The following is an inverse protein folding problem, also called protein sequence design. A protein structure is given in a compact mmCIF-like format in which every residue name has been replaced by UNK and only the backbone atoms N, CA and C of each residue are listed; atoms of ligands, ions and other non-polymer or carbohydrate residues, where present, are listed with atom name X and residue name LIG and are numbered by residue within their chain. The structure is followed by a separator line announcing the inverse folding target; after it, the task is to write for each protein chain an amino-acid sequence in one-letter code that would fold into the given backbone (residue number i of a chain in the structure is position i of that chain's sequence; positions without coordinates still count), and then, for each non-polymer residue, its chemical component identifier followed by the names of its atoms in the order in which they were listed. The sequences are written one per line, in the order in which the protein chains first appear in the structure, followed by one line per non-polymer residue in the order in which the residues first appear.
data_IF_941004809422
#
_entry.id   IF_941004809422
#
_cell.length_a   1.000
_cell.length_b   1.000
_cell.length_c   1.000
_cell.angle_alpha   90.00
_cell.angle_beta   90.00
_cell.angle_gamma   90.00
#
_symmetry.space_group_name_H-M   'P 1'
#
loop_
_entity.id
_entity.type
_entity.pdbx_description
1 polymer ?
#
# COMPACT_ATOMS: atom_id res chain seq x y z
N UNK A 1 -17.16 -14.89 43.58
CA UNK A 1 -16.44 -14.47 44.14
C UNK A 1 -15.04 -14.32 43.25
N UNK A 2 -15.08 -13.53 42.12
CA UNK A 2 -14.47 -12.95 40.78
C UNK A 2 -12.66 -12.21 41.69
N UNK A 3 -11.84 -13.67 41.45
CA UNK A 3 -10.51 -13.35 41.38
C UNK A 3 -9.91 -12.76 40.42
N UNK A 4 -9.55 -11.46 41.22
CA UNK A 4 -8.83 -10.26 40.63
C UNK A 4 -7.87 -10.72 40.11
N UNK A 5 -7.67 -10.90 38.64
CA UNK A 5 -5.97 -11.40 38.09
C UNK A 5 -5.18 -9.79 38.04
N UNK A 6 -4.67 -9.45 39.33
CA UNK A 6 -4.06 -8.42 39.17
C UNK A 6 -2.81 -9.00 38.56
N UNK A 7 -1.70 -8.72 37.16
CA UNK A 7 -0.66 -8.87 37.20
C UNK A 7 0.69 -8.51 37.93
N UNK A 8 1.31 -8.77 37.84
CA UNK A 8 2.83 -8.60 38.89
C UNK A 8 3.34 -6.80 38.24
N UNK A 9 3.67 -6.49 39.39
CA UNK A 9 4.32 -4.87 38.94
C UNK A 9 5.44 -4.76 37.78
N UNK A 10 5.86 -5.84 37.73
CA UNK A 10 6.84 -5.81 36.71
C UNK A 10 6.14 -6.35 35.11
N UNK A 11 5.28 -7.02 35.15
CA UNK A 11 4.13 -6.76 34.04
C UNK A 11 3.80 -5.65 33.10
N UNK A 12 3.51 -4.80 33.73
CA UNK A 12 3.26 -3.72 33.40
C UNK A 12 3.88 -2.43 33.20
N UNK A 13 5.08 -2.28 34.04
CA UNK A 13 6.82 -1.96 33.41
C UNK A 13 7.08 -2.39 31.97
N UNK A 14 7.12 -4.02 31.60
CA UNK A 14 7.17 -4.62 30.60
C UNK A 14 6.33 -3.75 29.54
N UNK A 15 5.13 -3.89 30.10
CA UNK A 15 4.14 -3.19 28.75
C UNK A 15 4.32 -1.43 28.55
N UNK A 16 4.69 -1.20 29.73
CA UNK A 16 5.15 0.46 29.73
C UNK A 16 6.86 0.68 28.73
N UNK A 17 7.40 -0.42 28.79
CA UNK A 17 8.80 -0.03 27.73
C UNK A 17 8.62 -0.87 26.65
N UNK A 18 7.63 -1.69 26.55
CA UNK A 18 7.04 -2.26 24.85
C UNK A 18 6.51 -0.46 24.44
N UNK A 19 5.56 0.30 25.04
CA UNK A 19 5.14 1.40 24.50
C UNK A 19 6.30 2.61 24.41
N UNK A 20 7.16 2.57 25.31
CA UNK A 20 8.27 3.75 24.78
C UNK A 20 9.23 3.51 23.66
N UNK A 21 9.78 1.99 24.09
CA UNK A 21 10.21 1.78 22.33
C UNK A 21 9.13 2.30 21.21
N UNK A 22 8.00 1.72 21.63
CA UNK A 22 7.13 1.65 20.33
C UNK A 22 6.52 2.94 19.63
N UNK A 23 6.57 4.21 20.60
CA UNK A 23 6.39 5.80 20.67
C UNK A 23 6.61 6.27 19.45
N UNK A 24 8.56 6.04 19.21
CA UNK A 24 8.72 6.90 18.10
C UNK A 24 8.46 6.34 16.64
N UNK A 25 8.59 5.14 16.56
CA UNK A 25 8.18 4.58 14.98
C UNK A 25 6.62 5.77 14.78
N UNK A 26 5.73 5.75 15.35
CA UNK A 26 4.71 6.96 14.80
C UNK A 26 5.59 8.31 14.04
N UNK A 27 7.00 8.25 14.09
CA UNK A 27 7.48 9.52 13.66
C UNK A 27 8.68 9.36 13.01
N UNK A 28 9.06 8.38 13.15
CA UNK A 28 10.20 8.02 12.61
C UNK A 28 10.44 6.67 11.70
N UNK A 29 11.27 6.25 10.46
CA UNK A 29 11.14 5.31 10.11
C UNK A 29 10.10 4.70 9.53
N UNK A 30 9.01 5.52 9.19
CA UNK A 30 7.85 4.68 8.76
C UNK A 30 8.31 4.44 6.94
N UNK A 31 7.20 3.79 5.97
CA UNK A 31 7.46 3.20 4.49
C UNK A 31 7.49 4.82 4.06
N UNK A 32 8.44 4.80 3.38
CA UNK A 32 8.55 6.14 2.00
C UNK A 32 7.72 5.85 1.20
N UNK A 33 7.37 6.23 -0.06
CA UNK A 33 6.76 6.01 -1.16
C UNK A 33 6.86 5.20 -2.28
N UNK A 34 8.14 4.81 -2.57
CA UNK A 34 8.64 3.32 -2.81
C UNK A 34 8.81 2.17 -1.87
N UNK A 35 8.73 2.09 -0.71
CA UNK A 35 8.47 1.08 0.19
C UNK A 35 7.33 -0.15 -0.49
N UNK A 36 7.93 -1.54 -0.49
CA UNK A 36 6.82 -2.47 -0.18
C UNK A 36 5.00 -1.92 0.32
N UNK A 37 4.11 -2.88 -0.89
CA UNK A 37 2.77 -2.57 -0.28
C UNK A 37 2.88 -3.45 0.79
N UNK A 38 3.80 -4.75 1.25
CA UNK A 38 3.80 -5.64 2.34
C UNK A 38 3.65 -4.70 3.20
N UNK A 39 5.40 -3.98 3.27
CA UNK A 39 5.56 -2.84 4.46
C UNK A 39 4.70 -1.76 4.98
N UNK A 40 4.06 -1.08 4.20
CA UNK A 40 2.95 -0.05 4.16
C UNK A 40 2.17 -0.60 5.03
N UNK A 41 0.85 -1.72 4.70
CA UNK A 41 0.12 -2.75 5.54
C UNK A 41 0.74 -3.19 6.60
N UNK A 42 1.80 -3.57 7.11
CA UNK A 42 2.49 -4.16 7.76
C UNK A 42 2.51 -2.93 9.09
N UNK A 43 3.00 -1.98 8.49
CA UNK A 43 3.41 -0.53 9.18
C UNK A 43 2.03 -0.25 9.72
N UNK A 44 1.21 0.09 9.02
CA UNK A 44 -0.70 0.34 9.02
C UNK A 44 -1.06 -0.38 10.24
N UNK A 45 -1.20 -1.53 10.06
CA UNK A 45 -0.99 -2.56 11.14
C UNK A 45 -1.16 -2.81 12.61
N UNK A 46 0.22 -2.07 12.55
CA UNK A 46 1.15 -1.94 13.38
C UNK A 46 0.58 -0.82 14.43
N UNK A 47 -0.58 -0.06 14.27
CA UNK A 47 -1.45 0.82 15.14
C UNK A 47 -2.39 0.07 15.90
N UNK A 48 -3.26 -1.23 15.29
CA UNK A 48 -3.83 -2.16 16.04
C UNK A 48 -2.99 -2.20 17.34
N UNK A 49 -1.87 -2.92 17.25
CA UNK A 49 -1.29 -3.89 17.68
C UNK A 49 -0.68 -2.59 19.18
N UNK A 50 -0.15 -1.90 18.72
CA UNK A 50 0.66 -0.49 19.93
C UNK A 50 -1.08 -0.18 20.31
N UNK A 51 -2.08 0.42 20.05
CA UNK A 51 -3.20 1.00 21.05
C UNK A 51 -3.55 -0.63 21.58
N UNK A 52 -3.63 -1.70 21.45
CA UNK A 52 -3.75 -2.98 21.85
C UNK A 52 -2.81 -3.54 23.66
N UNK A 53 -1.75 -2.88 22.89
CA UNK A 53 -0.82 -2.88 24.23
C UNK A 53 -0.91 -1.83 24.89
N UNK A 54 -1.44 -1.02 24.33
CA UNK A 54 -1.88 0.73 25.27
C UNK A 54 -2.81 0.47 25.87
N UNK A 55 -4.10 0.44 25.82
CA UNK A 55 -5.35 -0.04 25.88
C UNK A 55 -5.23 -1.10 27.33
N UNK A 56 -4.54 -2.26 26.88
CA UNK A 56 -4.74 -3.01 28.09
C UNK A 56 -3.44 -2.58 29.25
N UNK A 57 -2.41 -2.19 29.30
CA UNK A 57 -2.11 -1.73 29.99
C UNK A 57 -2.43 -0.54 30.99
N UNK A 58 -3.01 0.60 30.00
CA UNK A 58 -4.06 1.86 30.82
C UNK A 58 -5.29 0.86 31.89
N UNK A 59 -6.07 -0.28 31.28
CA UNK A 59 -6.75 -0.65 32.31
C UNK A 59 -6.21 -1.61 33.17
N UNK A 60 -4.61 -1.80 33.51
CA UNK A 60 -4.24 -2.50 34.43
C UNK A 60 -3.98 -1.41 35.56
N UNK A 61 -3.46 -0.84 34.64
CA UNK A 61 -3.31 0.99 35.83
C UNK A 61 -4.26 1.87 36.76
N UNK A 62 -5.56 1.52 35.88
CA UNK A 62 -6.53 1.86 36.63
C UNK A 62 -7.43 0.96 37.51
N UNK A 63 -7.01 -0.17 37.70
CA UNK A 63 -7.22 -1.60 38.24
C UNK A 63 -6.50 -1.47 39.53
N UNK A 64 -5.20 -1.22 39.65
CA UNK A 64 -4.40 -1.13 40.22
C UNK A 64 -4.32 0.17 41.51
N UNK A 65 -4.84 0.87 41.17
CA UNK A 65 -5.28 3.00 41.37
C UNK A 65 -6.42 2.46 42.73
N UNK A 66 -7.39 1.48 42.60
CA UNK A 66 -8.49 1.54 43.60
C UNK A 66 -9.53 2.24 43.12
N UNK A 67 -9.24 3.18 41.72
CA UNK A 67 -10.50 3.74 41.26
C UNK A 67 -11.88 2.55 40.83
N UNK A 68 -12.74 2.21 41.28
CA UNK A 68 -14.10 2.15 40.87
C UNK A 68 -14.73 2.94 39.95
N UNK A 69 -14.23 2.39 38.50
CA UNK A 69 -14.72 2.75 37.23
C UNK A 69 -16.24 1.41 37.34
N UNK A 70 -17.36 1.88 36.92
CA UNK A 70 -18.20 0.44 36.38
C UNK A 70 -17.43 0.26 35.24
N UNK A 71 -17.96 -0.87 34.86
CA UNK A 71 -17.24 -1.37 33.49
C UNK A 71 -17.39 -0.53 32.45
N UNK A 72 -18.94 -0.42 31.91
CA UNK A 72 -19.05 0.86 30.95
C UNK A 72 -18.01 2.16 30.89
N UNK A 73 -17.98 2.67 32.21
CA UNK A 73 -17.68 4.33 32.78
C UNK A 73 -16.21 3.82 31.98
N UNK A 74 -15.77 2.78 32.31
CA UNK A 74 -13.95 2.44 31.91
C UNK A 74 -13.93 2.39 30.65
N UNK A 75 -14.36 2.03 30.19
CA UNK A 75 -14.52 1.78 28.35
C UNK A 75 -14.54 2.63 27.74
N UNK A 76 -15.53 3.49 28.17
CA UNK A 76 -15.54 5.54 28.01
C UNK A 76 -14.47 5.82 27.33
N UNK A 77 -13.96 5.45 29.19
CA UNK A 77 -12.77 6.48 29.56
C UNK A 77 -11.42 6.36 28.81
N UNK A 78 -11.40 4.87 28.52
CA UNK A 78 -10.26 4.59 27.38
C UNK A 78 -10.34 4.66 26.13
N UNK A 79 -11.84 4.23 25.92
CA UNK A 79 -12.23 4.07 24.03
C UNK A 79 -11.76 6.39 24.02
N UNK A 80 -11.91 7.03 24.40
CA UNK A 80 -11.77 8.72 24.35
C UNK A 80 -10.29 8.82 24.65
N UNK A 81 -9.53 8.11 25.46
CA UNK A 81 -8.37 8.64 25.16
C UNK A 81 -7.70 7.92 24.37
N UNK A 82 -8.21 6.75 24.21
CA UNK A 82 -7.36 6.00 22.44
C UNK A 82 -7.47 7.05 21.21
N UNK A 83 -8.80 7.73 21.28
CA UNK A 83 -9.38 8.67 20.53
C UNK A 83 -8.64 9.94 20.47
N UNK A 84 -8.42 10.06 21.13
CA UNK A 84 -7.89 11.73 21.70
C UNK A 84 -6.19 11.67 21.09
N UNK A 85 -5.83 10.63 21.52
CA UNK A 85 -3.97 10.20 21.71
C UNK A 85 -3.91 9.90 19.75
N UNK A 86 -5.08 9.16 19.46
CA UNK A 86 -4.97 8.73 18.00
C UNK A 86 -4.86 9.87 17.34
N UNK A 87 -6.41 11.03 16.84
CA UNK A 87 -5.97 12.16 16.45
C UNK A 87 -5.08 12.99 16.82
N UNK A 88 -4.42 13.25 18.27
CA UNK A 88 -3.23 14.00 18.45
C UNK A 88 -2.03 13.43 17.14
N UNK A 89 -1.86 12.15 17.53
CA UNK A 89 -0.61 11.65 16.54
C UNK A 89 -0.70 12.36 15.04
N UNK A 90 -1.77 12.14 14.40
CA UNK A 90 -2.66 12.24 13.09
C UNK A 90 -1.81 13.71 12.73
N UNK A 91 -2.41 14.90 13.73
CA UNK A 91 -2.23 16.05 13.74
C UNK A 91 -0.60 16.62 13.71
N UNK A 92 -0.41 15.88 14.65
CA UNK A 92 1.49 16.07 15.25
C UNK A 92 2.41 15.69 14.07
N UNK A 93 2.20 14.14 12.71
CA UNK A 93 2.80 13.86 11.71
C UNK A 93 2.45 14.67 10.94
N UNK A 94 1.49 15.53 10.74
CA UNK A 94 1.13 16.42 9.62
C UNK A 94 1.79 17.56 9.90
N UNK A 95 1.94 18.06 11.32
CA UNK A 95 3.13 19.24 11.40
C UNK A 95 4.85 18.97 10.95
N UNK A 96 5.07 17.39 11.19
CA UNK A 96 6.36 17.44 11.30
C UNK A 96 6.35 16.55 10.11
N UNK A 97 5.83 16.32 8.96
CA UNK A 97 6.40 15.59 7.88
C UNK A 97 5.16 15.58 6.96
N UNK A 98 5.91 15.51 5.62
CA UNK A 98 4.82 15.98 4.25
C UNK A 98 3.72 14.68 4.15
N UNK A 99 3.22 14.03 5.39
CA UNK A 99 2.34 13.52 5.08
C UNK A 99 0.76 13.70 5.70
N UNK A 100 0.20 13.37 4.83
CA UNK A 100 -1.57 13.95 5.42
C UNK A 100 -1.76 12.77 6.16
N UNK A 101 -2.58 13.45 6.83
CA UNK A 101 -3.55 12.25 7.87
C UNK A 101 -4.67 11.47 7.55
N UNK A 102 -4.77 10.05 8.38
CA UNK A 102 -5.47 9.05 8.11
C UNK A 102 -6.02 8.80 8.77
N UNK A 103 -7.00 8.88 8.83
CA UNK A 103 -8.60 8.61 9.28
C UNK A 103 -8.27 6.95 9.28
N UNK A 104 -7.52 6.37 8.55
CA UNK A 104 -7.73 4.96 8.86
C UNK A 104 -6.80 4.54 9.65
N UNK A 105 -5.58 5.29 10.33
CA UNK A 105 -4.76 4.83 11.23
C UNK A 105 -5.59 5.35 12.99
N UNK A 106 -6.18 6.28 12.75
CA UNK A 106 -7.48 6.40 14.45
C UNK A 106 -8.35 5.13 13.97
N UNK A 107 -9.11 4.77 12.91
CA UNK A 107 -9.62 3.80 12.83
C UNK A 107 -9.11 2.82 14.16
N UNK A 108 -7.89 1.78 13.32
CA UNK A 108 -7.30 1.03 13.55
C UNK A 108 -6.50 1.38 14.72
N UNK A 109 -6.69 2.30 15.61
CA UNK A 109 -6.22 2.50 16.90
C UNK A 109 -6.93 2.15 17.76
N UNK A 110 -8.71 2.39 17.16
CA UNK A 110 -9.96 2.41 17.93
C UNK A 110 -10.22 0.76 18.09
N UNK A 111 -9.88 -0.22 16.68
CA UNK A 111 -9.61 -2.04 16.55
C UNK A 111 -9.09 -2.49 18.12
N UNK A 112 -7.89 -1.42 17.88
CA UNK A 112 -6.69 -2.27 18.98
C UNK A 112 -7.46 -2.13 20.58
N UNK A 113 -8.34 -0.69 21.10
CA UNK A 113 -9.50 -0.82 22.10
C UNK A 113 -10.19 -1.71 22.14
N UNK A 114 -10.98 -2.22 21.34
CA UNK A 114 -12.10 -2.98 21.15
C UNK A 114 -11.61 -4.35 20.85
N UNK A 115 -10.77 -4.59 20.62
CA UNK A 115 -9.63 -6.16 20.77
C UNK A 115 -9.62 -6.24 22.31
N UNK A 116 -9.21 -5.87 22.98
CA UNK A 116 -9.03 -5.75 24.68
C UNK A 116 -10.00 -5.89 25.34
N UNK A 117 -11.46 -4.88 25.09
CA UNK A 117 -12.41 -5.29 25.81
C UNK A 117 -13.54 -6.17 25.19
N UNK A 118 -12.90 -6.82 23.81
CA UNK A 118 -13.74 -7.71 23.54
C UNK A 118 -13.87 -9.31 24.03
N UNK A 119 -12.25 -9.49 24.24
CA UNK A 119 -11.64 -10.68 24.32
C UNK A 119 -10.51 -11.15 25.76
N UNK A 120 -10.21 -9.24 25.63
CA UNK A 120 -9.13 -9.97 27.00
C UNK A 120 -9.46 -9.20 28.69
N UNK A 121 -10.21 -8.21 28.71
CA UNK A 121 -11.02 -7.99 29.70
C UNK A 121 -12.13 -8.94 29.79
N UNK A 122 -12.00 -9.02 31.32
CA UNK A 122 -13.49 -10.12 31.68
C UNK A 122 -14.08 -8.69 32.57
N UNK A 123 -14.64 -7.28 31.48
CA UNK A 123 -15.41 -6.65 32.00
C UNK A 123 -17.31 -6.97 31.59
N UNK A 124 -18.18 -7.09 32.90
CA UNK A 124 -19.48 -7.22 32.36
C UNK A 124 -20.43 -6.82 31.53
N UNK A 125 -19.52 -5.90 30.65
CA UNK A 125 -20.56 -4.83 30.05
C UNK A 125 -21.36 -4.99 28.89
N UNK A 126 -21.13 -6.22 28.32
CA UNK A 126 -22.15 -7.00 27.94
C UNK A 126 -22.51 -8.06 29.06
N UNK A 127 -23.54 -8.26 29.48
CA UNK A 127 -24.34 -9.11 30.23
C UNK A 127 -24.63 -10.13 29.36
N UNK A 128 -25.40 -10.05 28.09
CA UNK A 128 -26.07 -10.52 27.23
C UNK A 128 -25.54 -11.53 26.57
N UNK A 129 -25.38 -12.80 26.64
CA UNK A 129 -24.70 -13.78 25.98
C UNK A 129 -24.52 -13.26 24.10
N UNK A 130 -25.54 -13.34 23.84
CA UNK A 130 -25.11 -12.99 22.41
C UNK A 130 -24.82 -11.81 21.68
N UNK A 131 -24.76 -10.90 22.31
CA UNK A 131 -24.70 -9.31 22.20
C UNK A 131 -23.32 -9.47 22.17
N UNK A 132 -22.21 -10.22 23.49
CA UNK A 132 -21.05 -10.36 23.41
C UNK A 132 -20.36 -11.36 22.18
N UNK A 133 -21.42 -12.74 21.65
CA UNK A 133 -20.85 -13.15 20.58
C UNK A 133 -21.16 -11.94 19.28
N UNK A 134 -22.07 -11.12 18.97
CA UNK A 134 -22.12 -10.52 17.78
C UNK A 134 -21.14 -9.26 17.81
N UNK A 135 -20.63 -8.97 19.24
CA UNK A 135 -19.65 -7.87 19.19
C UNK A 135 -18.20 -8.06 19.08
N UNK A 136 -18.22 -9.62 19.46
CA UNK A 136 -16.49 -10.06 19.33
C UNK A 136 -16.37 -10.62 17.61
N UNK A 137 -18.20 -10.80 16.81
CA UNK A 137 -17.57 -10.96 15.32
C UNK A 137 -17.76 -9.98 14.78
N UNK A 138 -18.32 -9.27 14.68
CA UNK A 138 -17.76 -7.46 14.21
C UNK A 138 -16.66 -6.98 14.80
N UNK A 139 -16.00 -7.29 15.74
CA UNK A 139 -14.61 -6.93 16.05
C UNK A 139 -13.40 -7.72 15.50
N UNK A 140 -13.77 -9.08 14.88
CA UNK A 140 -12.54 -10.03 14.33
C UNK A 140 -13.30 -9.18 12.94
N UNK A 141 -14.11 -9.36 12.72
CA UNK A 141 -14.46 -8.78 10.79
C UNK A 141 -13.99 -7.63 10.31
N UNK A 142 -13.83 -6.72 11.30
CA UNK A 142 -13.05 -5.65 11.46
C UNK A 142 -11.88 -5.51 11.33
N UNK A 143 -11.27 -5.98 12.34
CA UNK A 143 -9.79 -6.97 12.07
C UNK A 143 -9.44 -7.57 10.86
N UNK A 144 -10.14 -8.66 10.33
CA UNK A 144 -9.88 -9.12 8.80
C UNK A 144 -9.83 -8.37 7.37
N UNK A 145 -10.91 -6.78 7.49
CA UNK A 145 -10.86 -6.35 6.68
C UNK A 145 -9.77 -5.02 6.96
N UNK A 146 -9.15 -4.66 7.82
CA UNK A 146 -7.97 -4.05 8.39
C UNK A 146 -7.04 -4.95 7.97
N UNK A 147 -6.58 -5.71 8.25
CA UNK A 147 -5.28 -6.29 7.61
C UNK A 147 -5.50 -7.15 5.93
N UNK A 148 -6.74 -6.85 5.91
CA UNK A 148 -6.66 -7.24 4.32
C UNK A 148 -5.75 -7.19 2.89
N UNK A 149 -5.41 -5.31 3.41
CA UNK A 149 -4.49 -4.69 2.14
C UNK A 149 -3.15 -5.48 2.82
N UNK A 150 -2.79 -5.91 3.86
CA UNK A 150 -1.59 -6.93 3.92
C UNK A 150 -1.36 -7.81 3.56
N UNK A 151 -2.23 -8.59 3.91
CA UNK A 151 -2.50 -10.11 2.96
C UNK A 151 -2.36 -10.13 1.65
N UNK A 152 -3.20 -9.27 1.12
CA UNK A 152 -3.22 -9.58 -0.44
C UNK A 152 -1.75 -8.61 -0.97
N UNK A 153 -1.41 -8.05 -0.35
CA UNK A 153 0.24 -7.54 -1.15
C UNK A 153 0.94 -8.18 -0.62
N UNK A 154 1.05 -9.09 0.28
CA UNK A 154 2.32 -9.99 0.64
C UNK A 154 1.90 -11.70 -0.75
N UNK A 155 0.31 -11.78 -0.98
CA UNK A 155 -0.07 -12.81 -2.20
C UNK A 155 0.53 -12.25 -3.71
N UNK A 156 0.06 -11.10 -3.87
CA UNK A 156 0.43 -10.29 -4.71
C UNK A 156 2.22 -10.44 -5.23
N UNK A 157 3.05 -9.95 -3.92
CA UNK A 157 4.46 -10.17 -3.96
C UNK A 157 5.25 -11.19 -4.22
N UNK A 158 4.41 -12.34 -3.58
CA UNK A 158 4.81 -13.40 -3.91
C UNK A 158 4.61 -14.14 -5.52
N UNK A 159 3.43 -13.46 -5.83
CA UNK A 159 2.94 -14.01 -7.48
C UNK A 159 4.15 -13.00 -8.19
N UNK A 160 4.32 -12.24 -7.73
CA UNK A 160 5.14 -11.21 -8.77
C UNK A 160 6.28 -11.78 -9.12
N UNK A 161 7.26 -12.20 -8.02
CA UNK A 161 8.25 -13.19 -7.80
C UNK A 161 8.37 -14.27 -8.50
N UNK A 162 7.13 -15.06 -8.73
CA UNK A 162 7.46 -16.27 -9.14
C UNK A 162 6.93 -16.20 -10.59
N UNK A 163 6.03 -14.96 -10.90
CA UNK A 163 5.96 -14.46 -13.00
C UNK A 163 7.14 -14.10 -13.32
N UNK A 164 7.79 -13.73 -12.77
CA UNK A 164 9.30 -13.03 -13.26
C UNK A 164 9.69 -13.59 -14.44
N UNK A 165 9.89 -13.41 -15.56
CA UNK A 165 10.36 -11.65 -15.55
C UNK A 165 9.15 -11.42 -16.29
N UNK A 166 7.85 -12.12 -16.16
CA UNK A 166 6.29 -10.85 -16.53
C UNK A 166 6.33 -10.04 -15.19
N UNK A 167 6.13 -8.47 -15.21
CA UNK A 167 6.10 -7.85 -14.59
C UNK A 167 4.28 -7.28 -14.58
N UNK A 168 3.50 -7.36 -15.52
CA UNK A 168 1.94 -7.09 -15.22
C UNK A 168 1.26 -8.25 -16.40
N UNK A 169 0.70 -9.63 -16.49
CA UNK A 169 -0.25 -9.56 -17.62
C UNK A 169 -1.76 -9.38 -17.01
N UNK A 170 -1.93 -9.24 -15.86
CA UNK A 170 -3.41 -9.25 -15.53
C UNK A 170 -3.98 -10.54 -15.09
N UNK A 171 -3.45 -11.58 -15.39
CA UNK A 171 -3.99 -12.79 -15.04
C UNK A 171 -4.24 -13.09 -13.60
N UNK A 172 -3.43 -12.31 -12.37
CA UNK A 172 -3.53 -13.06 -11.57
C UNK A 172 -4.28 -11.35 -10.54
N UNK A 173 -5.23 -11.95 -9.61
CA UNK A 173 -6.41 -10.73 -8.93
C UNK A 173 -5.81 -9.81 -8.53
N UNK A 174 -4.70 -9.92 -8.43
CA UNK A 174 -3.91 -7.97 -7.62
C UNK A 174 -3.27 -7.49 -8.11
N UNK A 175 -2.92 -7.57 -9.37
CA UNK A 175 -2.07 -7.33 -10.11
C UNK A 175 -2.06 -5.48 -10.55
N UNK A 176 -3.44 -5.21 -10.83
CA UNK A 176 -3.66 -3.55 -10.82
C UNK A 176 -3.28 -2.87 -9.72
N UNK A 177 -3.05 -3.53 -8.41
CA UNK A 177 -2.31 -2.87 -7.50
C UNK A 177 -1.10 -2.73 -7.04
N UNK A 178 -0.40 -2.97 -8.16
CA UNK A 178 0.80 -3.06 -9.04
C UNK A 178 1.24 -1.80 -8.88
N UNK A 179 0.33 -1.22 -10.06
CA UNK A 179 0.13 -0.18 -10.63
C UNK A 179 -0.64 1.45 -9.39
N UNK A 180 0.33 2.25 -9.80
CA UNK A 180 0.19 3.88 -8.97
C UNK A 180 -1.42 4.41 -10.28
N UNK A 181 -2.28 5.06 -9.25
CA UNK A 181 -3.98 5.34 -10.15
C UNK A 181 -4.16 4.17 -10.90
N UNK A 182 -4.45 3.19 -9.51
CA UNK A 182 -5.19 1.81 -9.96
C UNK A 182 -6.99 2.21 -10.15
N UNK A 183 -7.28 3.10 -9.83
CA UNK A 183 -9.01 3.54 -9.79
C UNK A 183 -9.02 4.27 -11.23
N UNK A 184 -8.17 4.28 -12.38
CA UNK A 184 -8.24 4.11 -13.77
C UNK A 184 -8.04 3.29 -14.43
N UNK A 185 -7.58 2.33 -13.77
CA UNK A 185 -7.27 0.94 -14.08
C UNK A 185 -8.45 -0.40 -13.29
N UNK A 186 -9.15 -0.90 -14.50
CA UNK A 186 -9.89 -2.05 -14.96
C UNK A 186 -9.38 -3.11 -15.46
N UNK A 187 -9.12 -4.27 -14.77
CA UNK A 187 -8.82 -5.56 -15.51
C UNK A 187 -10.24 -6.26 -16.15
N UNK A 188 -10.17 -6.49 -17.21
CA UNK A 188 -11.40 -7.12 -18.10
C UNK A 188 -11.06 -8.05 -19.07
N UNK A 189 -11.89 -9.02 -19.82
CA UNK A 189 -11.40 -10.07 -20.59
C UNK A 189 -12.20 -9.77 -21.80
N UNK A 190 -12.58 -8.30 -21.87
CA UNK A 190 -13.31 -7.53 -23.39
C UNK A 190 -11.85 -7.72 -24.67
N UNK A 191 -11.04 -6.86 -24.09
CA UNK A 191 -10.02 -6.88 -25.40
C UNK A 191 -8.73 -7.42 -24.65
N UNK A 192 -8.36 -8.21 -25.11
CA UNK A 192 -6.68 -8.91 -24.35
C UNK A 192 -5.73 -9.20 -25.75
N UNK A 193 -4.57 -9.08 -25.38
CA UNK A 193 -3.62 -9.53 -26.25
C UNK A 193 -2.77 -10.91 -25.98
N UNK A 194 -2.84 -11.21 -24.49
CA UNK A 194 -2.03 -12.76 -24.17
C UNK A 194 -2.99 -13.28 -23.15
N UNK A 195 -3.33 -14.23 -22.67
CA UNK A 195 -3.85 -14.92 -21.73
C UNK A 195 -5.51 -14.55 -22.01
N UNK A 196 -5.96 -14.41 -20.66
CA UNK A 196 -7.56 -14.51 -20.72
C UNK A 196 -7.65 -12.70 -20.33
N UNK A 197 -6.71 -11.76 -19.53
CA UNK A 197 -7.72 -10.33 -18.66
C UNK A 197 -6.06 -9.53 -19.71
N UNK A 198 -6.70 -8.45 -19.89
CA UNK A 198 -5.49 -7.14 -19.87
C UNK A 198 -6.22 -5.93 -18.86
N UNK A 199 -5.98 -4.91 -18.90
CA UNK A 199 -5.96 -3.94 -18.09
C UNK A 199 -6.67 -2.20 -19.18
N UNK A 200 -7.58 -2.06 -18.83
CA UNK A 200 -8.34 -1.32 -19.36
C UNK A 200 -7.95 -0.12 -18.73
N UNK A 201 -7.56 1.13 -19.29
CA UNK A 201 -7.01 2.14 -18.68
C UNK A 201 -7.96 3.45 -19.27
N UNK A 202 -8.24 4.40 -18.37
CA UNK A 202 -9.26 5.21 -18.49
C UNK A 202 -8.74 6.79 -18.50
N UNK A 203 -7.78 7.27 -20.03
CA UNK A 203 -7.26 8.34 -19.77
C UNK A 203 -8.33 9.87 -19.77
N UNK A 204 -7.87 10.85 -18.82
CA UNK A 204 -8.48 11.85 -18.19
C UNK A 204 -7.95 13.22 -19.58
N UNK A 205 -8.24 14.01 -19.68
CA UNK A 205 -7.90 15.64 -19.97
C UNK A 205 -6.93 16.18 -18.98
N UNK A 206 -6.31 15.68 -18.32
CA UNK A 206 -5.53 16.59 -17.40
C UNK A 206 -4.35 16.48 -18.55
N UNK A 207 -3.51 17.17 -17.58
CA UNK A 207 -2.03 17.77 -18.29
C UNK A 207 -1.45 16.26 -18.32
N UNK A 208 -1.35 15.63 -17.29
CA UNK A 208 -1.02 14.53 -17.42
C UNK A 208 -1.86 13.21 -17.16
N UNK A 209 -2.11 11.94 -18.07
CA UNK A 209 -2.80 11.61 -17.63
C UNK A 209 -2.63 9.54 -17.80
N UNK A 210 -2.62 8.63 -16.78
CA UNK A 210 -2.20 7.71 -17.32
C UNK A 210 -1.78 6.11 -16.16
N UNK A 211 -0.58 5.76 -16.23
CA UNK A 211 -1.09 4.50 -15.32
C UNK A 211 0.79 4.01 -15.25
N UNK A 212 1.48 4.28 -13.99
CA UNK A 212 2.68 3.78 -13.40
C UNK A 212 2.35 2.19 -12.75
N UNK A 213 3.69 1.70 -13.05
CA UNK A 213 3.77 0.13 -12.13
C UNK A 213 5.31 0.70 -11.69
N UNK A 214 4.99 0.43 -9.74
CA UNK A 214 6.02 0.18 -8.94
C UNK A 214 6.39 -0.55 -8.26
N UNK A 215 5.18 -1.48 -8.10
CA UNK A 215 5.55 -2.72 -7.42
C UNK A 215 5.82 -4.18 -8.15
N UNK A 216 7.10 -4.28 -8.21
CA UNK A 216 7.38 -5.57 -9.57
C UNK A 216 9.11 -5.57 -8.79
N UNK A 217 10.00 -6.69 -9.22
CA UNK A 217 11.07 -7.13 -8.93
C UNK A 217 11.84 -6.24 -10.02
N UNK A 218 12.77 -5.76 -8.34
CA UNK A 218 13.49 -4.15 -9.46
C UNK A 218 14.44 -4.29 -10.10
N UNK A 219 15.20 -6.00 -9.81
CA UNK A 219 16.44 -5.95 -10.81
C UNK A 219 16.03 -6.61 -11.81
N UNK A 220 16.55 -5.52 -13.35
CA UNK A 220 16.33 -5.52 -14.74
C UNK A 220 18.02 -6.09 -14.59
N UNK A 221 18.70 -6.40 -14.26
CA UNK A 221 20.36 -7.11 -15.09
C UNK A 221 19.86 -7.83 -15.48
N UNK A 222 20.99 -8.07 -16.70
CA UNK A 222 20.72 -9.74 -17.59
C UNK A 222 19.42 -9.65 -18.54
N UNK A 223 18.96 -8.82 -18.29
CA UNK A 223 17.85 -8.69 -19.49
C UNK A 223 17.95 -7.28 -20.29
N UNK A 224 17.31 -7.41 -21.86
CA UNK A 224 18.02 -6.78 -22.98
C UNK A 224 16.84 -5.80 -23.21
N UNK A 225 15.30 -6.18 -22.72
CA UNK A 225 14.02 -5.16 -23.42
C UNK A 225 13.01 -5.63 -22.37
N UNK A 226 12.29 -4.36 -22.62
CA UNK A 226 11.38 -4.36 -21.97
C UNK A 226 10.21 -4.40 -22.77
N UNK A 227 8.94 -5.15 -23.49
CA UNK A 227 8.14 -5.57 -24.03
C UNK A 227 6.79 -5.16 -23.36
N UNK A 228 5.98 -4.63 -24.24
CA UNK A 228 4.42 -4.25 -23.52
C UNK A 228 3.35 -3.98 -24.96
N UNK A 229 2.29 -4.67 -24.68
CA UNK A 229 1.29 -4.28 -25.53
C UNK A 229 0.01 -3.78 -25.33
N UNK A 230 -0.22 -2.21 -26.32
CA UNK A 230 -1.03 -1.08 -26.21
C UNK A 230 -2.36 -1.36 -27.26
N UNK A 231 -3.46 -1.40 -26.89
CA UNK A 231 -4.42 -1.14 -27.30
C UNK A 231 -5.10 -0.20 -27.46
N UNK A 232 -5.02 0.84 -28.93
CA UNK A 232 -5.99 2.07 -29.19
C UNK A 232 -7.47 1.22 -29.82
N UNK A 233 -8.82 2.00 -29.38
CA UNK A 233 -9.89 1.59 -29.59
C UNK A 233 -10.02 2.74 -31.00
N UNK A 234 -9.59 3.65 -31.20
CA UNK A 234 -9.86 4.73 -32.12
C UNK A 234 -9.35 4.44 -33.22
N UNK A 235 -9.80 4.75 -34.39
CA UNK A 235 -8.87 5.09 -35.58
C UNK A 235 -7.64 6.44 -35.97
N UNK A 236 -8.01 7.35 -35.14
CA UNK A 236 -6.60 8.08 -34.89
C UNK A 236 -5.62 7.77 -33.68
N UNK A 237 -4.61 7.74 -34.48
CA UNK A 237 -3.31 7.30 -33.58
C UNK A 237 -3.35 8.32 -32.07
N UNK A 238 -2.37 7.83 -31.11
CA UNK A 238 -2.32 8.21 -30.06
C UNK A 238 -1.20 8.70 -29.35
N UNK A 239 -0.36 9.62 -29.23
CA UNK A 239 0.69 9.98 -29.01
C UNK A 239 0.80 8.95 -27.31
N UNK A 240 1.75 7.99 -26.69
CA UNK A 240 1.63 7.45 -25.68
C UNK A 240 3.65 7.68 -25.20
N UNK A 241 3.27 8.38 -23.96
CA UNK A 241 4.88 8.27 -23.84
C UNK A 241 5.05 7.19 -22.51
N UNK A 242 6.23 6.72 -23.19
CA UNK A 242 7.10 5.74 -21.76
C UNK A 242 7.80 6.81 -21.07
N UNK A 243 7.95 6.25 -19.83
CA UNK A 243 9.25 6.89 -18.93
C UNK A 243 9.67 5.52 -17.73
N UNK A 244 10.93 5.09 -17.38
CA UNK A 244 11.27 4.76 -16.55
C UNK A 244 12.65 5.52 -15.84
N UNK A 245 12.40 5.29 -14.20
CA UNK A 245 13.78 5.53 -13.65
C UNK A 245 13.85 4.64 -12.53
N UNK A 246 15.33 4.98 -11.99
CA UNK A 246 15.28 4.38 -10.95
C UNK A 246 15.60 4.96 -9.08
N UNK A 247 16.30 4.35 -8.12
CA UNK A 247 16.11 4.91 -6.93
C UNK A 247 16.54 6.02 -7.01
N UNK A 248 17.57 6.36 -7.41
CA UNK A 248 18.72 7.83 -7.52
C UNK A 248 17.81 8.60 -8.23
N UNK A 249 17.10 8.37 -8.76
CA UNK A 249 15.75 9.87 -9.74
C UNK A 249 15.24 10.59 -8.60
N UNK A 250 14.77 10.48 -7.41
CA UNK A 250 14.58 11.46 -6.30
C UNK A 250 15.73 12.22 -6.01
N UNK A 251 16.73 11.81 -6.09
CA UNK A 251 17.81 12.12 -5.00
C UNK A 251 17.98 13.48 -6.19
N UNK A 252 17.90 13.64 -7.14
CA UNK A 252 18.49 14.08 -8.31
C UNK A 252 17.37 15.38 -8.32
N UNK A 253 15.98 15.15 -8.24
CA UNK A 253 15.22 16.30 -8.16
C UNK A 253 14.23 16.21 -8.72
N UNK A 254 14.11 14.88 -9.19
CA UNK A 254 13.03 14.40 -10.51
C UNK A 254 13.03 14.66 -11.99
N UNK A 255 14.31 15.49 -12.15
CA UNK A 255 14.56 16.22 -13.54
C UNK A 255 14.13 15.23 -15.02
N UNK A 256 13.52 15.66 -15.52
CA UNK A 256 13.14 15.16 -16.55
C UNK A 256 14.73 14.53 -17.39
N UNK A 257 15.67 15.06 -17.86
CA UNK A 257 17.28 14.58 -18.25
C UNK A 257 17.41 13.29 -17.31
N UNK A 258 17.26 13.32 -16.12
CA UNK A 258 17.22 12.02 -15.32
C UNK A 258 17.00 10.64 -15.34
N UNK A 259 16.15 10.28 -15.60
CA UNK A 259 15.11 9.36 -16.54
C UNK A 259 15.23 9.31 -17.89
N UNK A 260 14.75 7.90 -18.27
CA UNK A 260 14.30 7.31 -19.62
C UNK A 260 13.28 7.86 -19.84
N UNK A 261 12.84 8.42 -20.86
CA UNK A 261 11.60 9.11 -21.53
C UNK A 261 11.41 8.80 -23.54
N UNK A 262 10.96 8.19 -23.52
CA UNK A 262 10.06 8.02 -25.63
C UNK A 262 8.69 7.87 -25.25
N UNK A 263 8.76 8.69 -26.94
CA UNK A 263 7.49 8.69 -27.12
C UNK A 263 6.62 7.52 -28.00
N UNK A 264 5.60 6.91 -28.07
CA UNK A 264 5.10 6.05 -28.97
C UNK A 264 4.28 6.45 -29.77
N UNK A 265 4.17 6.56 -31.01
CA UNK A 265 2.43 6.98 -31.78
C UNK A 265 1.78 5.27 -31.61
N UNK A 266 0.87 5.55 -31.01
CA UNK A 266 0.19 3.93 -30.74
C UNK A 266 -0.90 4.09 -31.85
N UNK A 267 -1.05 3.42 -33.49
CA UNK A 267 -1.97 3.26 -33.91
C UNK A 267 -3.52 2.42 -33.77
N UNK A 268 -4.35 2.62 -34.38
CA UNK A 268 -5.52 1.24 -34.23
C UNK A 268 -5.46 -0.08 -34.05
N UNK A 269 -5.55 -0.06 -32.94
CA UNK A 269 -5.45 -1.76 -32.79
C UNK A 269 -4.32 -2.26 -31.85
N UNK A 270 -4.01 -3.10 -31.83
CA UNK A 270 -2.71 -3.86 -30.97
C UNK A 270 -1.36 -3.41 -31.31
N UNK A 271 -0.78 -2.95 -30.66
CA UNK A 271 0.65 -2.16 -30.98
C UNK A 271 1.46 -3.05 -29.77
N UNK A 272 2.49 -4.00 -30.33
CA UNK A 272 3.30 -4.00 -29.25
C UNK A 272 4.64 -4.01 -29.75
N UNK A 273 4.86 -3.05 -28.05
CA UNK A 273 5.86 -2.41 -28.58
C UNK A 273 7.36 -2.69 -27.57
N UNK A 274 8.48 -2.69 -27.82
CA UNK A 274 9.89 -2.57 -26.88
C UNK A 274 10.71 -1.77 -26.80
N UNK A 275 10.88 -1.28 -25.70
CA UNK A 275 11.98 -0.90 -25.30
C UNK A 275 13.59 -0.98 -24.62
N UNK A 276 15.13 -1.13 -26.08
CA UNK A 276 15.69 -1.78 -25.50
C UNK A 276 16.22 -0.87 -24.13
N UNK A 277 17.13 -1.87 -23.41
CA UNK A 277 17.22 -1.74 -21.89
C UNK A 277 18.88 -1.00 -22.26
N UNK A 278 19.54 -0.69 -22.41
CA UNK A 278 21.20 -0.35 -22.81
C UNK A 278 20.82 1.26 -23.21
N UNK A 279 19.56 1.61 -24.24
CA UNK A 279 18.94 2.72 -23.87
C UNK A 279 18.41 3.33 -22.56
N UNK A 280 18.12 2.46 -22.00
CA UNK A 280 17.08 3.01 -20.64
C UNK A 280 18.42 3.22 -19.50
N UNK A 281 19.60 2.42 -19.68
CA UNK A 281 20.85 2.30 -18.61
C UNK A 281 21.55 3.44 -19.00
N UNK A 282 21.62 4.06 -20.49
CA UNK A 282 21.93 5.27 -20.59
C UNK A 282 21.72 6.53 -20.62
N UNK A 283 20.33 6.79 -20.46
CA UNK A 283 19.01 7.49 -20.64
C UNK A 283 19.17 9.12 -19.31
N UNK A 284 19.90 8.31 -18.18
CA UNK A 284 20.17 9.55 -17.68
C UNK A 284 21.50 10.51 -18.15
N UNK A 285 20.87 11.94 -18.19
CA UNK A 285 22.10 12.91 -18.24
C UNK A 285 23.50 12.82 -16.79
N UNK A 286 24.89 12.41 -17.03
CA UNK A 286 25.92 12.38 -16.33
C UNK A 286 25.80 11.25 -15.36
N UNK A 287 25.11 10.36 -15.77
CA UNK A 287 25.25 8.77 -14.71
C UNK A 287 24.77 7.97 -15.94
N UNK A 288 24.93 6.56 -15.24
CA UNK A 288 23.98 5.27 -15.73
C UNK A 288 23.19 5.16 -15.03
N UNK A 289 21.58 4.45 -15.25
CA UNK A 289 20.64 4.39 -14.36
C UNK A 289 21.03 3.37 -13.99
N UNK A 290 20.75 2.84 -12.16
CA UNK A 290 20.91 1.83 -11.50
C UNK A 290 19.84 0.56 -12.23
N UNK A 291 20.21 -0.48 -12.85
CA UNK A 291 19.33 -1.48 -13.85
C UNK A 291 19.18 -2.54 -12.43
N UNK A 292 19.76 -2.51 -11.71
CA UNK A 292 19.52 -3.77 -10.51
C UNK A 292 18.35 -2.63 -9.27
N UNK A 293 18.28 -1.40 -9.52
CA UNK A 293 16.65 -0.43 -8.36
C UNK A 293 16.26 0.08 -9.45
N UNK A 294 15.28 -0.35 -10.72
CA UNK A 294 14.42 0.11 -11.15
C UNK A 294 12.71 0.74 -10.37
N UNK A 295 12.17 1.62 -10.52
CA UNK A 295 11.63 1.98 -9.28
C UNK A 295 10.50 2.36 -10.06
N UNK A 296 10.46 2.34 -11.65
CA UNK A 296 8.98 3.09 -11.86
C UNK A 296 9.36 2.75 -13.49
N UNK A 297 7.75 2.28 -13.75
CA UNK A 297 7.82 2.53 -15.60
C UNK A 297 6.62 3.07 -15.20
N UNK A 298 6.88 3.88 -16.34
CA UNK A 298 4.96 4.77 -16.31
C UNK A 298 4.27 4.97 -17.63
N UNK A 299 3.22 4.99 -18.03
CA UNK A 299 2.90 5.07 -19.51
C UNK A 299 1.59 6.16 -19.26
N UNK A 300 2.00 7.49 -20.33
CA UNK A 300 0.81 8.20 -20.06
C UNK A 300 1.12 9.06 -21.41
N UNK A 301 0.14 10.14 -21.11
CA UNK A 301 -0.34 10.92 -22.50
C UNK A 301 -0.07 12.71 -21.89
N UNK A 302 -0.34 13.56 -22.67
CA UNK A 302 -0.10 14.69 -22.15
C UNK A 302 -0.75 15.65 -22.92
N UNK A 303 -2.22 15.95 -22.50
CA UNK A 303 -3.14 17.60 -22.37
C UNK A 303 -4.14 17.19 -24.11
N UNK A 304 -4.22 15.85 -23.46
CA UNK A 304 -5.21 14.99 -24.55
C UNK A 304 -6.68 15.73 -24.65
N UNK A 305 -7.32 15.75 -26.03
CA UNK A 305 -8.37 16.94 -26.45
C UNK A 305 -9.34 16.05 -25.63
N UNK A 306 -9.71 15.07 -25.60
CA UNK A 306 -10.84 13.98 -25.33
C UNK A 306 -10.47 13.33 -24.42
N UNK A 307 -11.32 12.36 -23.25
CA UNK A 307 -10.80 11.53 -22.22
C UNK A 307 -11.04 10.38 -23.46
N UNK A 308 -10.03 9.50 -23.38
CA UNK A 308 -10.29 8.17 -23.82
C UNK A 308 -10.02 7.09 -23.00
N UNK A 309 -10.06 5.96 -23.47
CA UNK A 309 -9.54 4.44 -23.14
C UNK A 309 -8.62 3.88 -23.67
N UNK A 310 -7.67 3.10 -23.22
CA UNK A 310 -6.81 2.19 -24.03
C UNK A 310 -6.51 0.90 -23.29
N UNK A 311 -6.18 -0.16 -24.06
CA UNK A 311 -5.96 -1.76 -23.06
C UNK A 311 -4.15 -1.60 -22.79
N UNK A 312 -3.87 -2.47 -21.80
CA UNK A 312 -2.53 -2.61 -21.53
C UNK A 312 -2.36 -4.08 -21.37
N UNK A 313 -1.33 -4.42 -22.29
CA UNK A 313 -1.14 -6.29 -21.94
C UNK A 313 0.16 -6.65 -22.04
N UNK A 314 0.65 -7.69 -21.46
CA UNK A 314 2.00 -8.28 -21.08
C UNK A 314 3.13 -7.37 -21.32
N UNK A 315 3.18 -7.39 -20.21
CA UNK A 315 4.63 -6.60 -19.72
C UNK A 315 5.02 -7.67 -19.02
N UNK A 316 6.30 -7.25 -19.86
CA UNK A 316 7.60 -8.49 -19.46
C UNK A 316 8.94 -7.78 -19.97
N UNK A 317 9.98 -8.78 -19.31
CA UNK A 317 11.31 -8.34 -19.73
C UNK A 317 11.94 -9.86 -20.53
N UNK A 318 12.27 -9.29 -21.50
CA UNK A 318 12.59 -10.23 -22.45
C UNK A 318 14.19 -10.53 -22.45
N UNK A 319 14.74 -11.39 -22.58
CA UNK A 319 16.48 -11.77 -23.10
C UNK A 319 16.72 -10.90 -24.66
N UNK A 320 18.26 -11.17 -25.24
CA UNK A 320 18.29 -10.70 -26.32
C UNK A 320 17.86 -11.82 -27.20
N UNK A 321 17.47 -10.27 -28.41
CA UNK A 321 17.10 -11.30 -29.35
C UNK A 321 17.79 -11.99 -29.79
N UNK A 322 17.84 -13.47 -29.89
CA UNK A 322 19.09 -14.40 -30.28
C UNK A 322 20.17 -15.36 -29.47
N UNK A 323 18.57 -15.75 -27.83
CA UNK A 323 19.22 -17.19 -27.29
C UNK A 323 18.06 -17.43 -27.65
#
# INVERSE_FOLDING_TARGET
MHTRVVFSPHFRYFLLLLLLIGAPFFFWGGPGYYSSRSFQAAWDTGHIFYFMVFTYWLHQCLRTRGKEFSPPAEFFFIFFIVLFLGITVEVLQTLGSSRSPDMGDVVRNQLGCLLVYSFITRTGILARYWLRICVRFGVVSAILVAVWPLTRALIDEYLARQQFPVLADFETPFERYRWNHSDQLQTGSDIVRHGHRAARVQLSTNQYSGVALFYFPHDWRGFQTLHFSVYNPKKTPLMLNARIHDVHHKKHGLEYSDRYNQGFDIESGWNDLVIPLDKVAAAPKGRTMDMQHIEGFGLFVIQQPCAQVIYLDNVYLGPSPGK
#
